data_IF_865554069748
#
_entry.id   IF_865554069748
#
_cell.length_a   1.000
_cell.length_b   1.000
_cell.length_c   1.000
_cell.angle_alpha   90.00
_cell.angle_beta   90.00
_cell.angle_gamma   90.00
#
_symmetry.space_group_name_H-M   'P 1'
#
loop_
_entity.id
_entity.type
_entity.pdbx_description
1 polymer ?
#
# COMPACT_ATOMS: atom_id res chain seq x y z
N UNK A 1 -16.18 -23.56 -44.56
CA UNK A 1 -16.17 -23.91 -43.21
C UNK A 1 -15.27 -22.92 -41.90
N UNK A 2 -15.67 -22.19 -41.19
CA UNK A 2 -15.58 -21.29 -40.32
C UNK A 2 -14.96 -21.71 -39.14
N UNK A 3 -13.67 -21.60 -38.12
CA UNK A 3 -12.79 -21.99 -37.23
C UNK A 3 -13.49 -21.33 -36.19
N UNK A 4 -13.71 -22.07 -35.14
CA UNK A 4 -14.09 -21.25 -33.67
C UNK A 4 -13.35 -21.37 -32.77
N UNK A 5 -13.05 -20.34 -32.11
CA UNK A 5 -12.40 -20.10 -31.14
C UNK A 5 -12.83 -19.58 -29.68
N UNK A 6 -12.79 -20.09 -28.34
CA UNK A 6 -12.98 -19.60 -27.45
C UNK A 6 -12.19 -18.01 -26.96
N UNK A 7 -12.78 -17.49 -26.35
CA UNK A 7 -12.05 -16.27 -26.06
C UNK A 7 -12.25 -15.32 -24.61
N UNK A 8 -11.01 -15.06 -24.28
CA UNK A 8 -10.97 -13.82 -22.76
C UNK A 8 -10.30 -12.62 -23.21
N UNK A 9 -11.02 -12.17 -22.14
CA UNK A 9 -10.68 -10.15 -21.94
C UNK A 9 -9.44 -9.96 -22.21
N UNK A 10 -8.72 -9.07 -23.47
CA UNK A 10 -7.66 -8.95 -23.10
C UNK A 10 -7.89 -7.18 -23.08
N UNK A 11 -7.33 -6.92 -21.46
CA UNK A 11 -6.61 -5.52 -21.11
C UNK A 11 -5.45 -4.95 -21.20
N UNK A 12 -4.83 -5.53 -21.33
CA UNK A 12 -3.09 -5.42 -21.20
C UNK A 12 -2.78 -4.00 -22.57
N UNK A 13 -3.91 -2.95 -22.95
CA UNK A 13 -3.68 -2.11 -23.82
C UNK A 13 -3.63 -0.91 -23.64
N UNK A 14 -2.78 -0.20 -23.97
CA UNK A 14 -2.36 1.44 -23.42
C UNK A 14 -3.23 2.49 -24.75
N UNK A 15 -3.33 3.56 -23.09
CA UNK A 15 -3.89 4.62 -24.33
C UNK A 15 -5.34 4.65 -24.35
N UNK A 16 -5.87 4.95 -25.81
CA UNK A 16 -7.49 5.17 -26.17
C UNK A 16 -7.91 4.21 -26.51
N UNK A 17 -7.30 2.78 -26.63
CA UNK A 17 -7.34 1.38 -26.26
C UNK A 17 -8.09 0.79 -25.73
N UNK A 18 -8.13 1.08 -24.30
CA UNK A 18 -8.34 0.61 -23.29
C UNK A 18 -9.91 0.72 -22.89
N UNK A 19 -11.10 1.20 -23.79
CA UNK A 19 -12.37 1.09 -23.66
C UNK A 19 -12.62 0.39 -25.09
N UNK A 20 -11.64 -0.30 -25.90
CA UNK A 20 -11.90 -1.13 -27.48
C UNK A 20 -12.09 -2.75 -26.54
N UNK A 21 -13.05 -3.50 -27.30
CA UNK A 21 -13.13 -4.68 -26.65
C UNK A 21 -12.26 -5.70 -27.39
N UNK A 22 -11.38 -5.17 -26.83
CA UNK A 22 -10.01 -6.66 -27.53
C UNK A 22 -10.46 -7.98 -26.57
N UNK A 23 -10.35 -9.36 -27.09
CA UNK A 23 -10.37 -10.58 -26.82
C UNK A 23 -8.66 -11.14 -27.34
N UNK A 24 -8.26 -12.49 -26.46
CA UNK A 24 -7.37 -13.14 -27.11
C UNK A 24 -8.52 -14.59 -27.02
N UNK A 25 -7.53 -15.43 -27.86
CA UNK A 25 -8.11 -16.61 -27.75
C UNK A 25 -7.50 -17.50 -27.07
N UNK A 26 -8.39 -18.24 -26.67
CA UNK A 26 -7.99 -19.64 -25.35
C UNK A 26 -6.67 -20.43 -26.12
N UNK A 27 -5.69 -20.10 -25.43
CA UNK A 27 -4.69 -21.54 -25.83
C UNK A 27 -3.94 -21.01 -27.05
N UNK A 28 -3.64 -19.56 -27.69
CA UNK A 28 -3.11 -18.93 -28.86
C UNK A 28 -2.49 -17.49 -28.48
N UNK A 29 -2.05 -16.72 -29.51
CA UNK A 29 -0.93 -15.70 -29.16
C UNK A 29 -1.50 -14.29 -29.79
N UNK A 30 -2.53 -14.71 -30.56
CA UNK A 30 -3.10 -13.81 -31.15
C UNK A 30 -4.41 -12.93 -30.37
N UNK A 31 -4.89 -11.78 -30.61
CA UNK A 31 -5.76 -10.92 -29.84
C UNK A 31 -6.84 -10.52 -31.49
N UNK A 32 -7.96 -9.83 -31.08
CA UNK A 32 -8.93 -9.57 -31.98
C UNK A 32 -9.85 -8.73 -31.12
N UNK A 33 -9.46 -7.38 -32.17
CA UNK A 33 -10.80 -6.34 -31.58
C UNK A 33 -11.93 -6.51 -31.88
N UNK A 34 -13.17 -7.42 -30.81
CA UNK A 34 -14.36 -7.43 -31.27
C UNK A 34 -15.71 -6.50 -31.44
N UNK A 35 -15.50 -5.81 -30.79
CA UNK A 35 -16.18 -4.08 -30.67
C UNK A 35 -14.96 -2.56 -30.24
N UNK A 36 -15.41 -1.91 -31.18
CA UNK A 36 -14.59 -0.61 -31.34
C UNK A 36 -15.25 0.04 -29.90
N UNK A 37 -15.94 -0.06 -28.69
CA UNK A 37 -16.37 0.31 -27.50
C UNK A 37 -16.53 -1.06 -26.26
N UNK A 38 -16.02 -0.93 -25.65
CA UNK A 38 -17.21 -1.49 -24.32
C UNK A 38 -18.41 -0.77 -23.55
N UNK A 39 -19.03 -1.96 -23.35
CA UNK A 39 -19.78 -1.15 -22.23
C UNK A 39 -19.24 -0.03 -21.70
N UNK A 40 -20.33 1.05 -21.58
CA UNK A 40 -20.15 2.48 -20.50
C UNK A 40 -20.18 1.40 -18.40
N UNK A 41 -19.30 2.07 -18.21
CA UNK A 41 -19.18 1.33 -16.44
C UNK A 41 -17.79 0.41 -16.77
N UNK A 42 -17.80 -0.16 -17.89
CA UNK A 42 -16.71 -1.42 -17.54
C UNK A 42 -15.23 -0.61 -17.29
N UNK A 43 -14.48 -1.51 -16.13
CA UNK A 43 -13.06 -0.78 -15.86
C UNK A 43 -12.19 -0.72 -16.72
N UNK A 44 -11.35 0.73 -16.70
CA UNK A 44 -10.27 0.86 -17.93
C UNK A 44 -9.17 1.08 -17.21
N UNK A 45 -8.82 1.00 -15.88
CA UNK A 45 -7.97 0.81 -14.81
C UNK A 45 -7.41 -0.09 -14.31
N UNK A 46 -6.46 -1.07 -13.03
CA UNK A 46 -6.30 -1.88 -12.66
C UNK A 46 -7.08 -2.07 -11.25
N UNK A 47 -6.40 -0.34 -10.95
CA UNK A 47 -7.21 -0.01 -9.11
C UNK A 47 -9.13 0.23 -9.41
N UNK A 48 -9.89 0.00 -10.91
CA UNK A 48 -10.88 0.16 -10.50
C UNK A 48 -11.63 2.04 -10.03
N UNK A 49 -10.60 2.82 -10.70
CA UNK A 49 -11.09 4.54 -10.50
C UNK A 49 -11.23 5.15 -11.56
N UNK A 50 -10.82 4.00 -12.38
CA UNK A 50 -11.86 4.71 -13.94
C UNK A 50 -12.56 3.73 -14.56
N UNK A 51 -13.70 3.76 -15.64
CA UNK A 51 -14.41 3.67 -16.72
C UNK A 51 -14.42 4.47 -17.95
N UNK A 52 -14.69 3.16 -18.61
CA UNK A 52 -15.53 3.78 -20.04
C UNK A 52 -16.56 4.26 -20.02
N UNK A 53 -16.25 5.87 -20.54
CA UNK A 53 -17.85 6.02 -20.92
C UNK A 53 -17.86 6.67 -22.73
N UNK A 54 -18.71 6.29 -23.23
CA UNK A 54 -18.88 6.81 -24.84
C UNK A 54 -17.12 6.23 -25.86
N UNK A 55 -16.72 4.90 -25.23
CA UNK A 55 -15.12 4.57 -25.49
C UNK A 55 -14.27 4.96 -25.33
N UNK A 56 -14.40 6.44 -24.23
CA UNK A 56 -12.69 7.07 -23.62
C UNK A 56 -13.03 6.72 -21.89
N UNK A 57 -12.14 6.52 -21.72
CA UNK A 57 -11.42 6.23 -20.32
C UNK A 57 -11.15 7.13 -19.58
N UNK A 58 -12.41 7.27 -18.34
CA UNK A 58 -12.78 8.83 -17.33
C UNK A 58 -12.13 8.31 -16.34
N UNK A 59 -12.03 9.06 -15.21
CA UNK A 59 -11.06 8.61 -14.06
C UNK A 59 -12.92 9.25 -12.73
N UNK A 60 -13.18 8.32 -12.38
CA UNK A 60 -14.15 8.77 -11.02
C UNK A 60 -12.96 9.74 -10.04
N UNK A 61 -13.24 10.85 -9.26
CA UNK A 61 -13.06 11.81 -8.55
C UNK A 61 -13.20 11.54 -6.99
N UNK A 62 -12.58 11.70 -6.43
CA UNK A 62 -12.82 11.69 -4.99
C UNK A 62 -14.27 11.46 -4.21
N UNK A 63 -14.89 11.93 -5.03
CA UNK A 63 -16.38 13.03 -4.99
C UNK A 63 -17.30 12.12 -5.84
N UNK A 64 -16.67 11.02 -6.16
CA UNK A 64 -17.62 10.10 -6.72
C UNK A 64 -18.44 10.73 -8.48
N UNK A 65 -17.93 11.93 -8.60
CA UNK A 65 -18.36 12.20 -9.90
C UNK A 65 -17.09 11.88 -11.07
N UNK A 66 -17.92 11.51 -11.87
CA UNK A 66 -17.49 10.95 -13.02
C UNK A 66 -16.73 12.32 -13.94
N UNK A 67 -15.41 12.33 -14.35
CA UNK A 67 -14.82 13.28 -14.85
C UNK A 67 -14.26 14.13 -13.94
N UNK A 68 -14.74 14.16 -12.86
CA UNK A 68 -14.02 15.01 -11.75
C UNK A 68 -12.64 15.71 -11.23
N UNK A 69 -12.05 16.50 -11.48
CA UNK A 69 -10.48 16.62 -11.37
C UNK A 69 -10.29 16.20 -9.75
N UNK A 70 -11.35 16.36 -8.66
CA UNK A 70 -10.95 15.85 -7.31
C UNK A 70 -10.35 15.06 -6.52
N UNK A 71 -9.35 15.09 -6.10
CA UNK A 71 -8.25 14.03 -5.50
C UNK A 71 -8.07 14.18 -3.82
N UNK A 72 -8.08 13.11 -3.42
CA UNK A 72 -8.02 12.59 -2.14
C UNK A 72 -6.57 13.68 -1.71
N UNK A 73 -6.75 14.62 -0.46
CA UNK A 73 -5.43 15.40 -0.53
C UNK A 73 -4.49 14.32 0.43
N UNK A 74 -3.50 15.07 0.74
CA UNK A 74 -3.02 13.89 2.02
C UNK A 74 -3.29 13.84 3.21
N UNK A 75 -4.67 14.33 3.66
CA UNK A 75 -5.09 14.17 5.05
C UNK A 75 -6.28 13.23 4.99
N UNK A 76 -6.08 12.62 3.53
CA UNK A 76 -7.33 11.90 3.75
C UNK A 76 -8.73 12.55 2.86
N UNK A 77 -8.76 14.19 3.05
CA UNK A 77 -9.84 15.06 2.37
C UNK A 77 -9.95 15.18 0.98
N UNK A 78 -11.28 14.96 0.49
CA UNK A 78 -11.51 14.75 -1.00
C UNK A 78 -11.89 15.99 -1.50
N UNK A 79 -10.80 16.81 -2.05
CA UNK A 79 -10.53 18.21 -2.61
C UNK A 79 -9.68 18.92 -1.52
N UNK A 80 -9.50 18.25 -0.18
CA UNK A 80 -8.73 19.45 0.50
C UNK A 80 -7.92 19.94 0.36
N UNK A 81 -7.05 20.89 0.61
CA UNK A 81 -6.31 21.79 0.80
C UNK A 81 -4.71 21.17 1.24
N UNK A 82 -4.97 20.38 1.72
CA UNK A 82 -3.87 19.74 2.80
C UNK A 82 -3.66 20.30 3.97
N UNK A 83 -4.26 21.26 5.07
CA UNK A 83 -3.92 21.73 6.19
C UNK A 83 -4.46 21.00 7.65
N UNK A 84 -5.62 20.49 7.06
CA UNK A 84 -6.20 19.61 7.88
C UNK A 84 -5.36 18.72 8.64
N UNK A 85 -4.11 18.46 8.32
CA UNK A 85 -3.28 17.31 9.24
C UNK A 85 -1.69 17.84 9.00
N UNK A 86 -0.91 17.31 9.88
CA UNK A 86 0.09 17.63 9.67
C UNK A 86 0.84 16.06 9.21
N UNK A 87 1.87 15.98 8.04
CA UNK A 87 2.91 14.93 7.99
C UNK A 87 3.78 15.33 9.29
N UNK A 88 4.02 13.75 9.26
CA UNK A 88 4.91 13.57 10.38
C UNK A 88 5.98 12.27 9.58
N UNK A 89 7.46 12.81 9.18
CA UNK A 89 8.59 12.28 8.68
C UNK A 89 9.47 12.20 9.28
N UNK A 90 10.17 10.82 9.30
CA UNK A 90 12.14 10.55 9.71
C UNK A 90 12.59 9.97 9.27
N UNK A 91 14.10 9.61 9.40
CA UNK A 91 14.80 8.91 9.53
C UNK A 91 15.58 8.47 10.41
N UNK A 92 15.24 7.20 10.68
CA UNK A 92 15.81 6.48 12.03
C UNK A 92 17.50 5.88 11.71
N UNK A 93 18.77 6.67 11.58
CA UNK A 93 19.81 6.35 11.38
C UNK A 93 20.76 5.98 12.88
N UNK A 94 20.29 4.63 13.12
CA UNK A 94 21.50 4.14 14.47
C UNK A 94 22.51 3.06 14.17
N UNK A 95 23.64 3.31 14.81
CA UNK A 95 24.12 1.50 15.06
C UNK A 95 24.00 1.17 16.31
N UNK A 96 23.85 0.11 15.98
CA UNK A 96 22.72 -0.67 17.07
C UNK A 96 23.81 -2.02 17.85
N UNK A 97 24.29 -2.32 18.55
CA UNK A 97 25.47 -3.18 18.72
C UNK A 97 24.85 -4.50 19.95
N UNK A 98 23.73 -4.00 20.81
CA UNK A 98 23.13 -5.03 21.80
C UNK A 98 22.08 -5.84 21.15
N UNK A 99 21.89 -7.16 21.71
CA UNK A 99 21.12 -8.00 21.10
C UNK A 99 19.63 -7.69 21.98
N UNK A 100 18.83 -7.89 20.93
CA UNK A 100 17.34 -7.04 21.94
C UNK A 100 16.40 -5.95 21.27
N UNK A 101 15.68 -6.58 21.32
CA UNK A 101 14.42 -4.86 21.38
C UNK A 101 14.76 -3.56 21.54
N UNK A 102 15.01 -2.47 20.46
CA UNK A 102 15.45 -1.31 20.63
C UNK A 102 14.25 -0.25 20.38
N UNK A 103 13.66 0.08 21.06
CA UNK A 103 12.07 1.40 20.51
C UNK A 103 13.10 2.33 19.61
N UNK A 104 12.54 2.92 18.80
CA UNK A 104 13.27 3.45 17.20
C UNK A 104 12.17 4.75 17.50
N UNK A 105 10.71 4.71 17.29
CA UNK A 105 10.06 5.47 17.07
C UNK A 105 8.54 5.20 17.53
N UNK A 106 7.76 6.43 18.20
CA UNK A 106 6.28 6.38 18.81
C UNK A 106 5.66 6.65 17.77
N UNK A 107 4.30 6.32 17.42
CA UNK A 107 3.05 6.25 16.74
C UNK A 107 2.17 6.83 17.89
N UNK A 108 1.57 8.37 17.67
CA UNK A 108 0.82 8.63 18.36
C UNK A 108 -0.59 8.46 18.33
N UNK A 109 -1.40 8.40 19.21
CA UNK A 109 -3.23 8.21 19.21
C UNK A 109 -3.48 9.19 17.71
N UNK A 110 -4.48 8.69 17.28
CA UNK A 110 -4.88 9.78 15.55
C UNK A 110 -4.12 9.64 14.31
N UNK A 111 -2.81 8.80 14.44
CA UNK A 111 -1.93 8.74 13.66
C UNK A 111 -2.91 7.73 12.37
N UNK A 112 -2.52 7.94 11.11
CA UNK A 112 -2.86 8.23 9.64
C UNK A 112 -1.92 7.75 8.66
N UNK A 113 -2.36 6.71 7.91
CA UNK A 113 -1.09 6.73 6.72
C UNK A 113 0.45 6.37 7.45
N UNK A 114 0.35 5.85 8.36
CA UNK A 114 1.24 4.84 8.63
C UNK A 114 2.26 4.53 7.54
N UNK A 115 3.42 4.26 7.75
CA UNK A 115 4.74 3.70 7.19
C UNK A 115 5.71 3.77 8.00
N UNK A 116 6.08 2.88 8.01
CA UNK A 116 7.60 2.45 8.32
C UNK A 116 7.96 1.00 7.93
N UNK A 117 9.12 1.59 7.13
CA UNK A 117 10.09 0.71 6.47
C UNK A 117 11.10 0.71 6.56
N UNK A 118 12.23 -0.30 6.41
CA UNK A 118 13.57 -0.70 6.85
C UNK A 118 13.74 -0.45 5.18
N UNK A 119 14.61 1.06 4.98
CA UNK A 119 15.40 1.21 3.51
C UNK A 119 16.43 0.72 3.31
N UNK A 120 17.19 0.59 4.03
CA UNK A 120 18.75 -0.51 4.16
C UNK A 120 18.10 -1.92 4.67
N UNK A 121 17.91 -2.92 3.49
CA UNK A 121 18.12 -4.50 4.32
C UNK A 121 18.90 -4.80 5.26
N UNK A 122 18.32 -5.80 6.60
CA UNK A 122 19.02 -5.98 7.09
C UNK A 122 18.73 -7.35 8.12
N UNK A 123 19.12 -7.95 8.51
CA UNK A 123 18.84 -9.41 9.35
C UNK A 123 18.04 -8.95 10.39
N UNK A 124 17.80 -7.69 10.62
CA UNK A 124 17.24 -7.26 12.03
C UNK A 124 15.18 -7.63 11.51
N UNK A 125 14.98 -7.29 12.57
CA UNK A 125 12.94 -7.21 12.54
C UNK A 125 12.72 -5.85 13.14
N UNK A 126 11.94 -5.48 12.41
CA UNK A 126 10.53 -4.82 12.89
C UNK A 126 9.63 -5.22 13.80
N UNK A 127 9.51 -4.75 14.68
CA UNK A 127 8.32 -4.78 15.84
C UNK A 127 7.32 -3.70 16.06
N UNK A 128 6.45 -4.31 16.72
CA UNK A 128 5.01 -3.18 17.05
C UNK A 128 4.83 -3.74 18.09
N UNK A 129 4.07 -3.01 19.23
CA UNK A 129 3.75 -3.35 20.44
C UNK A 129 2.97 -2.00 20.81
N UNK A 130 1.85 -2.31 21.75
CA UNK A 130 1.11 -1.38 21.59
C UNK A 130 1.89 -0.86 23.42
N UNK A 131 1.54 0.65 23.68
CA UNK A 131 2.01 1.20 25.05
C UNK A 131 1.62 0.20 26.57
N UNK A 132 1.07 -0.33 26.27
CA UNK A 132 -0.03 -1.59 27.19
C UNK A 132 1.40 -2.54 27.34
N UNK A 133 1.75 -2.71 26.27
CA UNK A 133 2.72 -4.22 26.16
C UNK A 133 2.18 -5.43 25.39
N UNK A 134 1.28 -5.08 24.90
CA UNK A 134 0.76 -5.78 23.74
C UNK A 134 1.39 -5.76 22.70
N UNK A 135 2.25 -7.74 22.46
CA UNK A 135 2.63 -7.16 21.31
C UNK A 135 1.80 -7.73 19.74
N UNK A 136 2.14 -6.71 18.90
CA UNK A 136 1.35 -6.79 17.74
C UNK A 136 2.04 -7.24 16.37
N UNK A 137 3.07 -6.91 15.76
CA UNK A 137 3.91 -7.73 15.53
C UNK A 137 5.55 -7.82 15.84
N UNK A 138 5.93 -9.43 15.92
CA UNK A 138 7.49 -9.65 15.93
C UNK A 138 7.66 -9.27 17.03
N UNK A 139 6.50 -9.75 17.93
CA UNK A 139 6.75 -9.49 19.76
C UNK A 139 7.10 -10.71 20.36
N UNK A 140 7.37 -10.96 21.53
CA UNK A 140 7.64 -11.95 22.68
C UNK A 140 8.76 -13.30 21.82
N UNK A 141 9.66 -12.84 21.23
CA UNK A 141 10.93 -13.52 20.57
C UNK A 141 10.58 -14.14 19.44
N UNK A 142 9.20 -13.91 18.77
CA UNK A 142 8.77 -15.10 18.07
C UNK A 142 8.99 -13.60 16.64
N UNK A 143 9.17 -14.69 14.96
CA UNK A 143 8.45 -13.99 14.01
C UNK A 143 7.28 -14.06 13.31
N UNK A 144 6.48 -13.64 13.62
CA UNK A 144 5.21 -13.31 12.46
C UNK A 144 5.51 -13.37 11.10
N UNK A 145 4.68 -14.21 10.24
CA UNK A 145 4.55 -13.96 8.83
C UNK A 145 3.63 -12.76 8.13
N UNK A 146 4.42 -12.83 6.72
CA UNK A 146 3.72 -11.01 6.28
C UNK A 146 2.27 -11.53 6.72
N UNK A 147 1.53 -10.54 6.19
CA UNK A 147 0.31 -10.60 6.81
C UNK A 147 -0.32 -9.47 7.23
N UNK A 148 -1.56 -9.71 8.03
CA UNK A 148 -2.47 -8.56 8.27
C UNK A 148 -2.76 -8.56 9.69
N UNK A 149 -2.21 -7.65 10.67
CA UNK A 149 -2.46 -7.80 11.69
C UNK A 149 -3.29 -6.74 12.89
N UNK A 150 -3.95 -6.76 13.74
CA UNK A 150 -5.07 -5.55 14.00
C UNK A 150 -3.86 -5.42 15.42
N UNK A 151 -4.25 -3.55 15.52
CA UNK A 151 -3.44 -3.07 16.74
C UNK A 151 -3.95 -1.24 16.56
N UNK A 152 -3.95 -1.39 18.16
CA UNK A 152 -4.45 0.11 18.03
C UNK A 152 -5.32 0.67 16.99
N UNK A 153 -6.57 0.14 17.10
CA UNK A 153 -7.54 0.60 16.49
C UNK A 153 -7.34 0.41 14.71
N UNK A 154 -6.43 -0.19 14.38
CA UNK A 154 -6.61 -0.11 12.99
C UNK A 154 -5.76 -1.50 12.30
N UNK A 155 -5.45 -2.02 11.21
CA UNK A 155 -5.20 -2.86 10.34
C UNK A 155 -3.80 -2.65 10.33
N UNK A 156 -2.54 -3.29 10.60
CA UNK A 156 -1.46 -3.21 10.43
C UNK A 156 -1.20 -4.62 9.08
N UNK A 157 -0.68 -4.07 8.10
CA UNK A 157 -0.32 -4.75 6.75
C UNK A 157 1.47 -5.08 7.09
N UNK A 158 1.80 -6.00 7.77
CA UNK A 158 3.22 -6.41 7.34
C UNK A 158 3.73 -7.24 6.49
N UNK A 159 4.61 -6.66 5.93
CA UNK A 159 5.35 -7.53 4.07
C UNK A 159 6.98 -7.40 5.00
N UNK A 160 7.17 -8.83 4.91
CA UNK A 160 8.77 -9.05 4.63
C UNK A 160 8.95 -9.55 3.44
N UNK A 161 9.48 -8.93 2.44
CA UNK A 161 9.92 -9.60 1.08
C UNK A 161 11.12 -10.38 1.00
N UNK A 162 11.28 -11.10 0.22
CA UNK A 162 11.91 -12.46 0.21
C UNK A 162 13.20 -12.24 0.34
N UNK A 163 14.27 -13.26 1.17
CA UNK A 163 15.68 -12.72 1.65
C UNK A 163 16.69 -12.79 0.08
N UNK A 164 16.69 -13.77 -1.01
CA UNK A 164 17.06 -14.02 -1.81
C UNK A 164 16.53 -12.81 -3.38
N UNK A 165 15.17 -12.72 -3.37
CA UNK A 165 14.73 -12.39 -4.85
C UNK A 165 14.85 -10.71 -4.37
N UNK A 166 14.95 -10.08 -3.55
CA UNK A 166 14.08 -8.78 -3.39
C UNK A 166 15.68 -8.17 -2.79
N UNK A 167 15.83 -6.93 -2.95
CA UNK A 167 16.39 -5.43 -2.24
C UNK A 167 15.82 -4.94 -0.91
N UNK A 168 14.46 -5.03 -1.36
CA UNK A 168 13.11 -3.99 -0.39
C UNK A 168 13.40 -4.69 0.94
N UNK A 169 13.27 -3.73 2.34
CA UNK A 169 13.31 -4.32 3.20
C UNK A 169 12.21 -4.35 4.18
N UNK A 170 11.96 -4.87 5.12
CA UNK A 170 10.64 -4.98 5.33
C UNK A 170 9.81 -4.02 6.07
N UNK A 171 8.32 -3.56 6.19
CA UNK A 171 7.40 -2.63 6.56
C UNK A 171 6.44 -3.17 7.41
N UNK A 172 6.13 -2.19 7.83
CA UNK A 172 4.50 -2.20 8.06
C UNK A 172 3.83 -0.73 7.88
N UNK A 173 2.65 -1.07 7.48
CA UNK A 173 1.79 0.32 6.88
C UNK A 173 0.33 -0.09 7.72
N UNK A 174 -0.14 1.16 7.53
CA UNK A 174 -1.79 1.03 8.49
C UNK A 174 -2.47 2.20 7.79
N UNK A 175 -3.75 2.35 7.56
CA UNK A 175 -4.49 3.37 7.18
C UNK A 175 -4.69 4.39 8.40
N UNK A 176 -5.09 4.16 9.72
CA UNK A 176 -5.14 4.69 10.49
C UNK A 176 -6.90 4.63 10.74
N UNK A 177 -7.57 5.57 11.45
CA UNK A 177 -6.61 6.02 12.78
C UNK A 177 -6.35 5.06 13.75
N UNK A 178 -5.00 5.28 14.74
CA UNK A 178 -4.66 4.85 15.83
C UNK A 178 -5.77 5.43 16.89
N UNK A 179 -5.74 4.41 17.77
CA UNK A 179 -6.92 4.68 19.33
C UNK A 179 -5.96 4.75 20.69
N UNK A 180 -4.29 4.14 20.10
CA UNK A 180 -3.65 4.23 21.61
C UNK A 180 -2.53 4.85 20.78
N UNK A 181 -1.43 4.46 21.63
CA UNK A 181 0.02 5.19 21.37
C UNK A 181 0.38 3.67 21.07
N UNK A 182 0.98 3.49 19.74
CA UNK A 182 1.81 2.09 20.19
C UNK A 182 3.60 2.46 19.79
N UNK A 183 4.38 1.56 20.04
CA UNK A 183 5.90 1.83 20.36
C UNK A 183 6.21 1.19 18.97
N UNK A 184 7.31 1.79 18.34
CA UNK A 184 7.89 0.58 17.41
C UNK A 184 9.77 0.01 18.10
N UNK A 185 9.58 -0.77 17.74
CA UNK A 185 11.16 -1.39 17.77
C UNK A 185 11.45 -1.98 16.63
N UNK A 186 13.11 -2.09 16.88
CA UNK A 186 13.82 -3.16 15.94
C UNK A 186 14.57 -3.84 17.00
N UNK A 187 14.62 -5.14 16.57
CA UNK A 187 14.85 -6.42 17.45
C UNK A 187 16.45 -6.76 16.14
N UNK A 188 17.35 -6.74 16.83
CA UNK A 188 18.65 -7.12 16.93
C UNK A 188 19.05 -8.32 16.65
N UNK A 189 19.58 -8.95 15.64
CA UNK A 189 20.30 -10.53 15.22
C UNK A 189 21.39 -10.42 15.31
N UNK A 190 22.27 -9.03 14.37
CA UNK A 190 23.59 -8.72 14.32
C UNK A 190 23.90 -7.01 14.38
N UNK A 191 25.49 -7.04 14.98
CA UNK A 191 25.95 -5.25 15.00
C UNK A 191 25.59 -4.90 13.21
N UNK A 192 24.91 -3.85 12.89
CA UNK A 192 24.58 -3.17 11.68
C UNK A 192 24.24 -2.30 12.14
N UNK A 193 24.37 -1.16 10.98
CA UNK A 193 23.63 0.43 10.93
C UNK A 193 22.46 -0.17 10.49
N UNK A 194 21.21 0.24 10.95
CA UNK A 194 19.44 0.10 10.76
C UNK A 194 19.42 1.86 10.20
N UNK A 195 18.82 2.02 8.89
CA UNK A 195 18.26 3.28 8.17
C UNK A 195 16.83 2.76 8.10
N UNK A 196 15.53 3.58 9.07
CA UNK A 196 14.42 3.22 8.39
C UNK A 196 13.56 4.72 8.24
N UNK A 197 12.92 4.29 7.19
CA UNK A 197 11.64 5.70 6.93
C UNK A 197 11.24 5.77 7.92
N UNK A 198 10.29 6.55 8.45
CA UNK A 198 9.17 6.74 9.12
C UNK A 198 8.14 7.87 8.03
N UNK A 199 6.85 7.70 7.95
CA UNK A 199 6.12 8.28 7.50
C UNK A 199 4.50 8.70 7.89
N UNK A 200 3.60 9.68 8.23
CA UNK A 200 2.29 9.27 8.49
C UNK A 200 1.87 10.40 8.75
N UNK A 201 0.78 11.11 9.18
CA UNK A 201 -0.06 12.22 9.21
C UNK A 201 -1.07 12.31 10.47
N UNK A 202 -0.89 13.08 11.23
CA UNK A 202 -1.70 13.11 12.46
C UNK A 202 -3.04 14.20 11.78
N UNK A 203 -4.22 14.28 12.20
CA UNK A 203 -5.26 15.66 12.15
C UNK A 203 -4.94 16.41 12.90
N UNK A 204 -4.97 17.54 12.80
CA UNK A 204 -5.18 18.54 13.69
C UNK A 204 -6.36 19.62 14.58
N UNK A 205 -6.04 19.26 15.90
CA UNK A 205 -7.00 19.27 16.61
C UNK A 205 -7.39 20.54 16.78
#
# INVERSE_FOLDING_TARGET
MGRFYEWEPFAEVKGSQKCELNCRAVGYRFYVRQAEKVIDGTPCDQNGTSICVSGQCKSIGCDDYLGSDKVVDKCGICGGDSTACRVISGIFKHSLTNLGYHKIVEIPEGATKINITEMSKSNNYLALRSRSGRAIINGNWAIDRPGRYEGGGTMFVYKRPNEISSTAGESFLADGPTNEILDVYVRIKHHFFIELGTRGTILNS
#
